data_IF_839180073048
#
_entry.id   IF_839180073048
#
_cell.length_a   1.000
_cell.length_b   1.000
_cell.length_c   1.000
_cell.angle_alpha   90.00
_cell.angle_beta   90.00
_cell.angle_gamma   90.00
#
_symmetry.space_group_name_H-M   'P 1'
#
loop_
_entity.id
_entity.type
_entity.pdbx_description
1 polymer ?
#
# COMPACT_ATOMS: atom_id res chain seq x y z
N UNK A 1 23.70 -31.24 -27.41
CA UNK A 1 23.41 -29.57 -27.31
C UNK A 1 24.19 -28.92 -26.74
N UNK A 2 23.55 -29.09 -25.27
CA UNK A 2 23.99 -28.40 -23.77
C UNK A 2 25.17 -28.63 -23.74
N UNK A 3 26.23 -29.47 -24.12
CA UNK A 3 28.04 -29.67 -23.64
C UNK A 3 28.25 -28.60 -24.95
N UNK A 4 27.69 -28.61 -26.06
CA UNK A 4 28.64 -27.34 -26.86
C UNK A 4 27.71 -25.94 -26.40
N UNK A 5 26.96 -25.70 -26.15
CA UNK A 5 26.33 -24.66 -25.58
C UNK A 5 27.46 -24.11 -24.76
N UNK A 6 27.47 -24.98 -23.41
CA UNK A 6 28.33 -24.62 -22.10
C UNK A 6 29.89 -23.67 -22.58
N UNK A 7 30.16 -24.91 -23.48
CA UNK A 7 31.69 -24.62 -23.99
C UNK A 7 31.76 -23.24 -24.99
N UNK A 8 30.16 -22.86 -25.18
CA UNK A 8 30.76 -21.66 -26.45
C UNK A 8 30.66 -20.44 -25.59
N UNK A 9 29.20 -20.52 -24.34
CA UNK A 9 29.54 -19.51 -23.12
C UNK A 9 31.38 -19.20 -22.58
N UNK A 10 31.54 -20.21 -22.34
CA UNK A 10 32.89 -19.94 -21.57
C UNK A 10 34.20 -19.63 -22.22
N UNK A 11 34.11 -19.72 -23.76
CA UNK A 11 35.02 -19.49 -24.67
C UNK A 11 35.47 -17.72 -25.05
N UNK A 12 34.04 -16.76 -24.42
CA UNK A 12 34.34 -15.73 -24.32
C UNK A 12 33.69 -15.54 -23.28
N UNK A 13 34.45 -15.10 -22.51
CA UNK A 13 34.36 -15.02 -20.83
C UNK A 13 33.94 -13.76 -20.20
N UNK A 14 34.40 -12.30 -21.17
CA UNK A 14 34.13 -10.99 -21.06
C UNK A 14 32.51 -10.42 -21.35
N UNK A 15 31.89 -11.14 -22.75
CA UNK A 15 31.08 -10.86 -22.81
C UNK A 15 29.25 -11.65 -22.72
N UNK A 16 30.05 -13.22 -22.26
CA UNK A 16 28.96 -13.98 -21.28
C UNK A 16 28.79 -13.18 -20.08
N UNK A 17 30.01 -12.85 -19.36
CA UNK A 17 29.63 -12.31 -17.58
C UNK A 17 28.35 -11.35 -17.03
N UNK A 18 28.61 -10.40 -19.01
CA UNK A 18 28.24 -8.94 -18.29
C UNK A 18 26.76 -9.23 -18.32
N UNK A 19 26.51 -10.20 -19.44
CA UNK A 19 25.41 -10.68 -19.66
C UNK A 19 24.47 -11.37 -18.46
N UNK A 20 25.40 -12.45 -17.91
CA UNK A 20 24.43 -13.13 -16.90
C UNK A 20 24.49 -12.46 -15.63
N UNK A 21 25.31 -11.10 -15.79
CA UNK A 21 25.45 -10.42 -14.49
C UNK A 21 24.02 -9.83 -14.33
N UNK A 22 23.96 -8.85 -15.25
CA UNK A 22 22.75 -7.91 -15.60
C UNK A 22 21.65 -9.07 -15.82
N UNK A 23 21.49 -10.17 -15.68
CA UNK A 23 20.03 -10.95 -15.60
C UNK A 23 20.16 -11.22 -14.24
N UNK A 24 20.98 -11.31 -13.21
CA UNK A 24 20.93 -11.46 -12.31
C UNK A 24 21.05 -10.27 -11.39
N UNK A 25 20.99 -9.58 -11.66
CA UNK A 25 21.18 -8.15 -11.06
C UNK A 25 19.31 -7.66 -10.85
N UNK A 26 18.72 -7.66 -12.30
CA UNK A 26 17.49 -7.86 -12.69
C UNK A 26 16.80 -8.46 -11.85
N UNK A 27 17.04 -9.64 -11.45
CA UNK A 27 16.08 -11.06 -10.80
C UNK A 27 16.39 -10.55 -9.34
N UNK A 28 17.39 -10.24 -9.28
CA UNK A 28 17.60 -9.48 -7.52
C UNK A 28 16.76 -8.72 -6.92
N UNK A 29 16.90 -7.15 -7.76
CA UNK A 29 16.22 -6.36 -7.91
C UNK A 29 15.24 -6.54 -7.96
N UNK A 30 13.92 -7.40 -8.70
CA UNK A 30 12.57 -7.28 -9.08
C UNK A 30 12.05 -8.39 -7.69
N UNK A 31 12.47 -9.21 -7.26
CA UNK A 31 12.46 -10.13 -5.96
C UNK A 31 12.45 -8.88 -4.39
N UNK A 32 13.35 -8.00 -4.16
CA UNK A 32 13.47 -6.76 -3.38
C UNK A 32 12.25 -5.63 -3.58
N UNK A 33 12.27 -5.31 -4.99
CA UNK A 33 11.16 -4.60 -5.21
C UNK A 33 10.05 -4.87 -4.66
N UNK A 34 9.27 -6.56 -5.00
CA UNK A 34 8.32 -7.31 -5.21
C UNK A 34 7.88 -7.40 -3.53
N UNK A 35 9.08 -7.72 -2.69
CA UNK A 35 8.98 -7.50 -1.28
C UNK A 35 8.84 -6.30 -0.16
N UNK A 36 9.55 -5.60 -0.85
CA UNK A 36 9.08 -3.90 -0.24
C UNK A 36 7.83 -3.67 -0.91
N UNK A 37 7.15 -3.68 -1.88
CA UNK A 37 5.89 -3.47 -2.37
C UNK A 37 4.86 -4.68 -1.19
N UNK A 38 5.01 -5.37 -1.40
CA UNK A 38 4.20 -6.16 0.04
C UNK A 38 4.40 -5.91 0.90
N UNK A 39 5.21 -5.86 1.71
CA UNK A 39 5.16 -4.67 3.21
C UNK A 39 5.09 -3.83 3.51
N UNK A 40 5.31 -2.59 2.17
CA UNK A 40 4.70 -1.12 2.28
C UNK A 40 2.77 -1.87 2.79
N UNK A 41 2.30 -2.43 1.24
CA UNK A 41 1.08 -2.20 1.10
C UNK A 41 0.66 -3.37 2.61
N UNK A 42 0.94 -3.92 3.28
CA UNK A 42 0.38 -4.51 4.62
C UNK A 42 0.88 -3.43 5.14
N UNK A 43 1.81 -2.70 5.72
CA UNK A 43 1.68 -1.35 6.56
C UNK A 43 0.67 -0.28 6.74
N UNK A 44 0.58 0.13 5.01
CA UNK A 44 -0.35 0.56 4.45
C UNK A 44 -1.66 0.35 4.71
N UNK A 45 -2.24 -1.02 4.89
CA UNK A 45 -3.50 -1.37 5.12
C UNK A 45 -3.95 -1.37 6.74
N UNK A 46 -2.31 -2.25 7.82
CA UNK A 46 -2.99 -1.21 9.09
C UNK A 46 -3.50 -0.11 9.13
N UNK A 47 -2.29 0.91 8.78
CA UNK A 47 -2.64 2.40 9.06
C UNK A 47 -3.63 2.71 8.40
N UNK A 48 -4.13 2.96 7.22
CA UNK A 48 -4.88 3.36 6.41
C UNK A 48 -6.27 2.97 7.31
N UNK A 49 -6.47 1.78 7.77
CA UNK A 49 -7.58 1.03 8.15
C UNK A 49 -7.96 1.39 9.84
N UNK A 50 -6.87 1.70 10.53
CA UNK A 50 -6.38 1.83 11.75
C UNK A 50 -6.78 3.43 11.88
N UNK A 51 -6.12 4.26 11.35
CA UNK A 51 -5.98 5.66 11.54
C UNK A 51 -7.00 6.23 11.07
N UNK A 52 -7.38 6.47 9.95
CA UNK A 52 -8.17 7.30 8.70
C UNK A 52 -9.46 6.88 8.46
N UNK A 53 -9.89 5.64 8.53
CA UNK A 53 -11.07 5.70 7.79
C UNK A 53 -11.75 4.71 8.56
N UNK A 54 -12.49 5.04 9.74
CA UNK A 54 -13.71 4.49 10.45
C UNK A 54 -14.26 4.18 9.51
N UNK A 55 -14.90 3.12 9.56
CA UNK A 55 -15.60 2.11 8.67
C UNK A 55 -17.35 2.95 7.94
N UNK A 56 -17.24 4.19 8.70
CA UNK A 56 -18.42 5.38 8.33
C UNK A 56 -17.69 6.44 9.15
N UNK A 57 -17.82 7.43 7.73
CA UNK A 57 -17.25 8.64 8.24
C UNK A 57 -18.70 9.56 7.83
N UNK A 58 -19.02 10.33 8.89
CA UNK A 58 -20.69 11.17 8.63
C UNK A 58 -19.72 12.75 8.38
N UNK A 59 -20.42 13.27 7.34
CA UNK A 59 -20.27 14.72 6.60
C UNK A 59 -21.78 15.05 6.89
N UNK A 60 -21.41 16.65 6.76
CA UNK A 60 -22.95 17.35 7.10
C UNK A 60 -23.30 17.08 5.45
N UNK A 61 -24.71 17.15 5.02
CA UNK A 61 -25.10 17.83 4.09
C UNK A 61 -24.98 18.70 3.32
N UNK A 62 -23.86 18.79 2.23
CA UNK A 62 -23.62 19.74 1.35
C UNK A 62 -21.89 19.92 1.21
N UNK A 63 -21.42 19.34 2.50
CA UNK A 63 -19.93 19.23 2.56
C UNK A 63 -19.47 19.14 1.07
N UNK A 64 -19.64 17.63 0.81
CA UNK A 64 -19.30 17.83 -1.16
C UNK A 64 -18.95 18.76 -2.27
N UNK A 65 -20.14 19.53 -2.14
CA UNK A 65 -20.52 20.84 -2.72
C UNK A 65 -19.86 22.24 -2.76
N UNK A 66 -19.64 22.43 -1.60
CA UNK A 66 -18.54 23.32 -0.75
C UNK A 66 -17.77 23.12 0.46
N UNK A 67 -16.53 22.64 0.19
CA UNK A 67 -15.78 22.58 1.15
C UNK A 67 -14.95 23.43 2.07
N UNK A 68 -16.00 24.13 2.61
CA UNK A 68 -15.58 25.87 3.61
C UNK A 68 -15.78 25.41 4.75
N UNK A 69 -14.74 25.94 5.80
CA UNK A 69 -15.02 25.61 7.23
C UNK A 69 -16.50 25.67 7.82
N UNK A 70 -17.69 26.45 7.17
CA UNK A 70 -18.76 26.77 7.82
C UNK A 70 -19.57 25.60 7.31
N UNK A 71 -19.15 24.81 6.68
CA UNK A 71 -19.62 23.03 6.15
C UNK A 71 -19.18 22.17 7.01
N UNK A 72 -18.51 22.09 7.70
CA UNK A 72 -17.65 21.25 8.44
C UNK A 72 -18.85 20.72 9.76
N UNK A 73 -18.90 19.53 10.10
CA UNK A 73 -19.88 19.03 10.52
C UNK A 73 -18.98 18.98 12.00
N UNK A 74 -20.35 20.04 13.21
CA UNK A 74 -20.04 20.47 13.86
C UNK A 74 -20.10 19.47 15.04
N UNK A 75 -19.03 19.01 15.93
CA UNK A 75 -18.95 17.19 16.39
C UNK A 75 -20.10 17.89 17.78
N UNK A 76 -20.11 18.96 18.64
CA UNK A 76 -21.01 19.60 19.10
C UNK A 76 -22.45 19.09 18.75
N UNK A 77 -23.01 18.58 17.29
CA UNK A 77 -24.40 18.71 17.46
C UNK A 77 -24.51 16.98 17.27
N UNK A 78 -23.62 16.18 17.38
CA UNK A 78 -23.88 14.70 17.85
C UNK A 78 -23.73 14.10 18.89
N UNK A 79 -24.93 13.48 19.18
CA UNK A 79 -25.24 12.61 20.30
C UNK A 79 -24.10 11.74 20.19
N UNK A 80 -23.04 11.73 20.46
CA UNK A 80 -21.95 10.72 20.17
C UNK A 80 -22.15 9.56 21.02
N UNK A 81 -23.04 9.43 21.80
CA UNK A 81 -23.90 7.90 22.54
C UNK A 81 -24.56 7.21 22.08
N UNK A 82 -25.30 7.92 21.36
CA UNK A 82 -26.34 6.64 20.09
C UNK A 82 -25.54 5.65 19.31
N UNK A 83 -24.74 6.48 18.73
CA UNK A 83 -23.33 5.16 18.00
C UNK A 83 -22.69 4.38 18.88
N UNK A 84 -21.97 4.59 20.32
CA UNK A 84 -21.41 3.77 20.96
C UNK A 84 -22.15 2.64 21.73
N UNK A 85 -23.85 2.95 21.76
CA UNK A 85 -24.28 1.57 22.28
C UNK A 85 -25.27 0.91 20.98
N UNK A 86 -24.11 0.73 19.89
CA UNK A 86 -24.29 -0.26 19.02
C UNK A 86 -23.51 -1.39 19.01
N UNK A 87 -23.76 -2.28 18.68
CA UNK A 87 -22.53 -3.43 19.53
C UNK A 87 -21.70 -3.38 18.21
N UNK A 88 -21.43 -3.36 16.87
CA UNK A 88 -20.76 -3.44 15.82
C UNK A 88 -19.85 -2.05 16.01
N UNK A 89 -19.88 -0.89 16.69
CA UNK A 89 -18.92 0.30 16.82
C UNK A 89 -17.90 -0.04 17.76
N UNK A 90 -17.01 0.35 17.04
CA UNK A 90 -15.64 -0.42 18.22
C UNK A 90 -15.02 1.23 18.76
N UNK A 91 -15.13 2.63 18.28
CA UNK A 91 -14.36 3.44 18.36
C UNK A 91 -15.51 4.59 17.57
N UNK A 92 -15.45 5.83 18.12
CA UNK A 92 -15.35 7.13 17.42
C UNK A 92 -14.01 7.89 17.22
N UNK A 93 -13.80 8.30 16.33
CA UNK A 93 -12.33 9.50 15.86
C UNK A 93 -13.50 10.81 15.60
N UNK A 94 -12.86 11.51 16.43
CA UNK A 94 -13.41 13.50 16.16
C UNK A 94 -12.83 13.88 15.08
#
# INVERSE_FOLDING_TARGET
>A
MLKLAWRNIWRNKGRSAISIAAVMFCVIFAVVLRSFQIGVWENMTHEIVANNFGYLQLHQKGFWADQTLDNSLELASINEQMFLDHPEVKGLIP
#
